data_IF_256777711560
#
_entry.id   IF_256777711560
#
_cell.length_a   1.000
_cell.length_b   1.000
_cell.length_c   1.000
_cell.angle_alpha   90.00
_cell.angle_beta   90.00
_cell.angle_gamma   90.00
#
_symmetry.space_group_name_H-M   'P 1'
#
loop_
_entity.id
_entity.type
_entity.pdbx_description
1 polymer ?
#
# COMPACT_ATOMS: atom_id res chain seq x y z
N UNK A 1 16.90 -4.15 -4.00
CA UNK A 1 15.65 -4.09 -3.35
C UNK A 1 15.17 -2.68 -3.41
N UNK A 2 14.04 -2.22 -3.54
CA UNK A 2 13.75 -0.74 -2.92
C UNK A 2 11.64 -1.10 -2.51
N UNK A 3 11.58 -0.21 -1.31
CA UNK A 3 9.82 -0.17 -1.16
C UNK A 3 9.88 1.25 -1.36
N UNK A 4 8.92 1.61 -1.64
CA UNK A 4 8.13 2.92 -1.01
C UNK A 4 7.32 3.15 -0.74
N UNK A 5 7.13 4.14 0.27
CA UNK A 5 4.86 4.34 1.29
C UNK A 5 4.99 5.77 0.73
N UNK A 6 4.00 6.27 0.18
CA UNK A 6 3.01 7.50 0.08
C UNK A 6 2.62 7.32 0.74
N UNK A 7 1.91 8.36 1.56
CA UNK A 7 0.78 8.33 2.87
C UNK A 7 0.00 9.33 2.45
N UNK A 8 -1.41 8.65 2.06
CA UNK A 8 -2.70 9.64 1.59
C UNK A 8 -3.93 9.12 2.73
N UNK A 9 -4.53 10.34 2.83
CA UNK A 9 -5.83 10.29 3.14
C UNK A 9 -7.00 10.55 2.67
N UNK A 10 -8.19 9.95 2.74
CA UNK A 10 -9.35 10.90 2.04
C UNK A 10 -10.53 9.50 1.43
N UNK A 11 -9.86 8.58 1.61
CA UNK A 11 -10.85 7.72 0.90
C UNK A 11 -11.17 6.02 1.63
N UNK A 12 -12.32 6.17 1.74
CA UNK A 12 -13.11 4.87 2.33
C UNK A 12 -13.05 4.45 4.13
N UNK A 13 -13.44 3.67 4.55
CA UNK A 13 -13.70 3.19 5.85
C UNK A 13 -12.67 2.45 6.47
N UNK A 14 -11.40 1.91 5.28
CA UNK A 14 -10.77 0.79 5.95
C UNK A 14 -9.21 2.15 5.20
N UNK A 15 -8.59 1.57 5.90
CA UNK A 15 -7.33 1.59 5.56
C UNK A 15 -6.46 0.56 4.37
N UNK A 16 -5.72 1.11 3.22
CA UNK A 16 -5.69 0.16 2.24
C UNK A 16 -4.35 0.36 1.96
N UNK A 17 -3.68 -0.32 1.61
CA UNK A 17 -2.38 -0.21 0.80
C UNK A 17 -2.42 -0.85 -0.45
N UNK A 18 -2.37 0.30 -1.28
CA UNK A 18 -2.53 0.03 -2.70
C UNK A 18 -0.64 0.13 -3.53
N UNK A 19 -1.37 -1.08 -4.34
CA UNK A 19 0.19 -1.13 -5.87
C UNK A 19 -0.14 -1.03 -6.93
N UNK A 20 0.99 -0.63 -8.14
CA UNK A 20 0.56 -0.33 -9.39
C UNK A 20 -0.10 -1.45 -10.04
N UNK A 21 -0.83 -1.25 -10.88
CA UNK A 21 -1.15 -0.01 -11.60
C UNK A 21 -2.41 0.85 -11.07
N UNK A 22 -2.23 2.07 -11.39
CA UNK A 22 -3.71 2.92 -10.98
C UNK A 22 -3.82 3.14 -12.90
N UNK A 23 -3.34 3.23 -13.65
CA UNK A 23 -3.79 4.17 -14.64
C UNK A 23 -4.38 2.67 -15.81
N UNK A 24 -4.21 1.25 -15.47
CA UNK A 24 -4.40 0.41 -15.74
C UNK A 24 -4.69 -0.70 -15.15
N UNK A 25 -5.41 -1.98 -15.73
CA UNK A 25 -6.07 -3.45 -14.61
C UNK A 25 -5.39 -4.24 -15.22
N UNK A 26 -3.66 -4.27 -15.78
CA UNK A 26 -2.85 -5.23 -15.62
C UNK A 26 -2.42 -5.45 -14.48
N UNK A 27 -1.82 -6.98 -14.52
CA UNK A 27 -0.81 -7.01 -13.14
C UNK A 27 0.68 -6.08 -13.58
N UNK A 28 1.45 -6.02 -12.43
CA UNK A 28 2.41 -5.43 -12.18
C UNK A 28 3.64 -6.85 -12.29
N UNK A 29 5.01 -6.51 -12.93
CA UNK A 29 5.92 -7.35 -12.83
C UNK A 29 6.36 -8.38 -11.88
N UNK A 30 6.24 -7.26 -10.88
CA UNK A 30 6.97 -7.37 -9.28
C UNK A 30 5.23 -8.14 -8.12
N UNK A 31 4.70 -9.21 -9.30
CA UNK A 31 3.68 -9.14 -8.50
C UNK A 31 3.99 -10.26 -7.17
N UNK A 32 4.44 -11.21 -7.72
CA UNK A 32 4.99 -12.52 -6.85
C UNK A 32 5.95 -11.71 -5.74
N UNK A 33 6.80 -10.50 -5.45
CA UNK A 33 7.76 -10.40 -4.50
C UNK A 33 6.34 -9.94 -3.96
N UNK A 34 5.07 -8.32 -4.50
CA UNK A 34 3.96 -8.55 -3.28
C UNK A 34 3.52 -9.77 -2.77
N UNK A 35 3.01 -10.54 -3.08
CA UNK A 35 2.99 -11.56 -2.79
C UNK A 35 3.45 -12.25 -1.66
N UNK A 36 4.61 -12.16 -1.81
CA UNK A 36 5.84 -12.95 -0.82
C UNK A 36 5.68 -11.78 0.55
N UNK A 37 6.06 -10.17 0.30
CA UNK A 37 5.44 -9.47 1.27
C UNK A 37 4.63 -9.31 1.94
N UNK A 38 3.26 -9.53 0.93
CA UNK A 38 1.81 -9.72 1.77
C UNK A 38 2.11 -10.80 2.90
N UNK A 39 2.61 -11.93 2.53
CA UNK A 39 2.19 -13.41 3.26
C UNK A 39 3.09 -12.94 4.33
N UNK A 40 4.53 -12.81 4.29
CA UNK A 40 5.34 -12.30 5.83
C UNK A 40 4.39 -11.09 6.91
N UNK A 41 3.65 -10.51 5.83
CA UNK A 41 3.15 -9.52 6.57
C UNK A 41 1.88 -9.88 7.50
N UNK A 42 1.26 -10.79 6.84
CA UNK A 42 -0.28 -11.18 7.46
C UNK A 42 0.28 -12.34 8.79
N UNK A 43 1.74 -13.12 8.40
CA UNK A 43 2.28 -14.29 9.33
C UNK A 43 2.28 -13.18 10.29
N UNK A 44 3.56 -12.39 10.28
CA UNK A 44 3.83 -11.61 11.41
C UNK A 44 2.53 -10.52 12.09
N UNK A 45 1.74 -10.41 11.58
CA UNK A 45 0.66 -9.60 12.11
C UNK A 45 -0.27 -9.74 11.50
N UNK A 46 -1.06 -10.98 11.99
CA UNK A 46 -2.29 -11.61 12.70
C UNK A 46 -3.29 -10.76 12.73
N UNK A 47 -3.49 -9.31 13.14
CA UNK A 47 -4.23 -8.79 13.60
C UNK A 47 -3.82 -7.52 12.72
N UNK A 48 -3.84 -7.20 11.45
CA UNK A 48 -3.88 -6.00 10.86
C UNK A 48 -5.11 -5.46 10.26
N UNK A 49 -5.18 -4.13 9.76
CA UNK A 49 -6.45 -3.88 9.51
C UNK A 49 -6.31 -3.17 8.18
N UNK A 50 -5.37 -3.68 7.59
CA UNK A 50 -5.22 -3.24 5.73
C UNK A 50 -5.78 -3.69 4.55
N UNK A 51 -6.04 -3.71 3.75
CA UNK A 51 -6.23 -4.41 2.38
C UNK A 51 -5.56 -3.68 1.50
N UNK A 52 -4.47 -4.66 1.15
CA UNK A 52 -3.86 -4.95 -0.03
C UNK A 52 -4.28 -5.21 -1.16
N UNK A 53 -3.92 -4.21 -2.40
CA UNK A 53 -4.58 -4.31 -3.61
C UNK A 53 -4.08 -3.37 -4.73
N UNK A 54 -4.56 -3.78 -6.14
CA UNK A 54 -4.12 -2.98 -7.32
C UNK A 54 -4.98 -1.78 -6.73
N UNK A 55 -4.15 -0.61 -7.15
CA UNK A 55 -5.58 0.78 -6.90
C UNK A 55 -6.26 0.99 -8.09
N UNK A 56 -6.12 0.20 -9.29
CA UNK A 56 -6.98 -0.10 -10.55
C UNK A 56 -8.21 -0.82 -10.11
N UNK A 57 -8.45 -1.17 -9.13
CA UNK A 57 -9.55 -2.16 -8.47
C UNK A 57 -10.17 -1.23 -7.94
N UNK A 58 -10.25 -0.13 -7.23
CA UNK A 58 -11.25 1.34 -6.75
C UNK A 58 -11.28 2.02 -7.90
N UNK A 59 -10.21 2.72 -8.57
CA UNK A 59 -10.84 3.68 -9.75
C UNK A 59 -9.38 4.04 -11.08
N UNK A 60 -9.33 4.15 -11.94
CA UNK A 60 -8.63 4.34 -13.04
C UNK A 60 -8.04 5.74 -12.71
N UNK A 61 -6.56 5.85 -12.32
CA UNK A 61 -5.94 7.41 -12.61
C UNK A 61 -4.84 7.52 -13.74
N UNK A 62 -4.61 8.80 -14.62
CA UNK A 62 -3.99 8.66 -15.06
C UNK A 62 -2.65 9.38 -14.64
N UNK A 63 -1.27 9.75 -15.06
CA UNK A 63 -0.48 10.96 -14.38
C UNK A 63 0.21 10.05 -12.86
N UNK A 64 -0.07 9.19 -12.71
CA UNK A 64 0.67 8.16 -11.53
C UNK A 64 1.99 8.50 -11.47
N UNK A 65 2.46 9.23 -10.63
CA UNK A 65 3.73 9.11 -10.24
C UNK A 65 4.69 8.05 -10.09
N UNK A 66 4.16 7.05 -8.91
CA UNK A 66 4.24 5.72 -8.61
C UNK A 66 4.54 4.50 -10.03
N UNK A 67 3.42 4.80 -10.73
CA UNK A 67 3.36 3.53 -12.06
C UNK A 67 4.57 4.39 -12.96
N UNK A 68 4.75 6.09 -13.20
CA UNK A 68 5.81 6.18 -14.01
C UNK A 68 6.71 6.00 -13.41
N UNK A 69 7.12 5.85 -11.83
CA UNK A 69 8.44 5.50 -11.50
C UNK A 69 8.79 4.02 -11.22
N UNK A 70 8.06 3.20 -11.29
CA UNK A 70 7.45 1.78 -11.35
C UNK A 70 8.28 1.41 -12.74
N UNK A 71 7.71 1.52 -13.27
CA UNK A 71 7.87 1.13 -15.12
C UNK A 71 9.44 1.90 -15.77
N UNK A 72 9.61 3.24 -15.00
CA UNK A 72 11.31 3.49 -15.36
C UNK A 72 12.10 2.60 -14.53
N UNK A 73 11.73 2.19 -13.18
CA UNK A 73 13.03 1.01 -12.58
C UNK A 73 12.74 -0.49 -13.23
N UNK A 74 11.60 -0.69 -14.01
CA UNK A 74 11.31 -2.29 -14.35
C UNK A 74 12.18 -2.14 -15.80
N UNK A 75 12.85 -0.99 -16.40
CA UNK A 75 14.12 -1.12 -17.01
C UNK A 75 15.46 -1.32 -16.56
N UNK A 76 15.33 -1.40 -15.98
CA UNK A 76 16.30 -1.71 -15.49
C UNK A 76 17.01 -3.50 -14.60
N UNK A 77 17.27 -4.71 -15.44
CA UNK A 77 17.18 -5.71 -14.85
C UNK A 77 17.82 -6.07 -13.89
N UNK A 78 17.15 -7.08 -12.98
CA UNK A 78 17.81 -7.30 -11.32
C UNK A 78 17.13 -6.14 -10.55
N UNK A 79 16.27 -5.18 -11.37
CA UNK A 79 16.07 -4.37 -10.11
C UNK A 79 14.58 -4.47 -9.87
N UNK A 80 14.25 -4.68 -8.50
CA UNK A 80 12.99 -4.75 -8.04
C UNK A 80 12.42 -3.58 -6.65
N UNK A 81 11.21 -3.06 -7.22
CA UNK A 81 10.93 -1.71 -6.72
C UNK A 81 9.64 -2.02 -6.34
N UNK A 82 9.34 -1.69 -4.97
CA UNK A 82 7.76 -1.92 -4.51
C UNK A 82 7.41 -0.62 -4.81
N UNK A 83 6.23 0.18 -5.20
CA UNK A 83 5.61 1.57 -4.90
C UNK A 83 4.42 1.19 -4.21
N UNK A 84 4.22 1.95 -3.02
CA UNK A 84 2.85 0.91 -2.27
C UNK A 84 2.28 2.84 -1.81
N UNK A 85 1.28 2.47 -2.19
CA UNK A 85 0.70 4.09 -1.23
C UNK A 85 -0.84 3.37 -0.06
N UNK A 86 -0.42 4.13 0.80
CA UNK A 86 -0.85 3.76 2.37
C UNK A 86 -2.12 4.58 2.55
N UNK A 87 -3.80 4.60 2.19
CA UNK A 87 -4.92 5.50 1.56
C UNK A 87 -5.34 4.76 3.07
N UNK A 88 -5.43 5.96 3.94
CA UNK A 88 -5.64 5.94 5.41
C UNK A 88 -7.00 6.66 5.42
N UNK A 89 -8.07 5.49 5.90
CA UNK A 89 -9.57 5.42 5.84
C UNK A 89 -10.14 6.61 6.44
N UNK A 90 -10.09 7.43 6.17
CA UNK A 90 -10.98 8.83 7.15
C UNK A 90 -12.28 9.11 7.23
N UNK A 91 -13.20 8.25 6.28
CA UNK A 91 -15.04 8.50 6.26
C UNK A 91 -15.16 8.41 7.74
N UNK A 92 -14.40 7.32 8.47
CA UNK A 92 -15.03 6.82 9.76
C UNK A 92 -14.95 8.32 11.03
N UNK A 93 -14.11 8.96 10.93
CA UNK A 93 -14.31 10.51 10.92
C UNK A 93 -15.07 11.13 10.56
N UNK A 94 -15.78 11.53 9.20
CA UNK A 94 -16.08 12.07 8.89
C UNK A 94 -17.95 12.07 9.41
N UNK A 95 -17.83 10.50 9.34
CA UNK A 95 -19.26 9.96 9.99
C UNK A 95 -19.89 10.31 11.39
N UNK A 96 -18.39 10.53 12.63
CA UNK A 96 -18.74 10.57 13.67
C UNK A 96 -18.78 12.56 14.17
N UNK A 97 -18.13 13.40 13.47
CA UNK A 97 -18.49 14.50 13.08
C UNK A 97 -19.02 15.56 12.02
N UNK A 98 -19.86 15.58 11.68
CA UNK A 98 -20.43 15.41 10.08
C UNK A 98 -20.63 17.19 9.92
N UNK A 99 -20.29 17.90 10.90
CA UNK A 99 -20.13 19.62 10.84
C UNK A 99 -19.12 19.81 10.81
N UNK A 100 -17.69 19.06 10.37
CA UNK A 100 -16.22 19.44 10.07
C UNK A 100 -16.46 19.38 8.11
N UNK A 101 -17.31 18.81 8.07
CA UNK A 101 -17.78 19.16 6.31
C UNK A 101 -17.98 20.48 6.09
N UNK A 102 -18.67 21.27 7.44
CA UNK A 102 -19.29 22.68 6.61
C UNK A 102 -17.90 23.25 6.82
N UNK A 103 -16.68 23.52 7.76
CA UNK A 103 -15.52 24.42 7.64
C UNK A 103 -14.87 24.09 6.13
N UNK A 104 -14.43 25.02 5.37
CA UNK A 104 -13.39 25.13 4.49
C UNK A 104 -12.27 24.30 4.92
N UNK A 105 -11.68 24.35 6.31
CA UNK A 105 -10.30 23.48 6.34
C UNK A 105 -10.57 22.00 7.45
N UNK A 106 -11.83 21.93 7.49
CA UNK A 106 -12.19 20.55 7.92
C UNK A 106 -12.33 19.61 7.31
N UNK A 107 -11.82 19.29 5.86
CA UNK A 107 -11.72 18.18 4.97
C UNK A 107 -10.58 17.73 5.30
N UNK A 108 -9.09 18.37 4.77
CA UNK A 108 -8.12 18.29 5.12
C UNK A 108 -6.85 18.17 6.43
N UNK A 109 -7.46 18.93 7.67
CA UNK A 109 -6.68 18.98 8.82
C UNK A 109 -7.55 18.76 10.53
N UNK A 110 -7.07 17.26 10.34
CA UNK A 110 -8.08 17.55 12.51
C UNK A 110 -6.71 18.06 13.03
N UNK A 111 -6.66 18.98 13.29
CA UNK A 111 -5.71 20.01 14.22
C UNK A 111 -5.85 19.72 15.46
N UNK A 112 -5.98 18.51 15.82
CA UNK A 112 -5.78 17.82 17.41
C UNK A 112 -5.32 16.90 17.73
N UNK A 113 -3.94 17.17 18.54
CA UNK A 113 -2.76 16.39 18.79
C UNK A 113 -3.17 14.72 19.22
N UNK A 114 -4.03 14.67 19.65
CA UNK A 114 -4.54 13.28 20.10
C UNK A 114 -4.47 12.22 18.76
N UNK A 115 -5.46 13.30 17.23
CA UNK A 115 -5.82 12.44 16.63
C UNK A 115 -4.12 12.14 15.68
N UNK A 116 -3.60 13.12 15.18
CA UNK A 116 -2.54 12.82 15.00
C UNK A 116 -1.47 11.51 15.38
N UNK A 117 -1.36 11.52 17.15
CA UNK A 117 -0.77 10.72 17.43
C UNK A 117 -2.15 9.49 17.48
N UNK A 118 -2.52 9.31 17.14
CA UNK A 118 -3.46 7.92 17.30
C UNK A 118 -3.52 7.60 15.77
N UNK A 119 -3.41 8.45 14.69
CA UNK A 119 -2.62 8.23 13.47
C UNK A 119 -1.41 7.49 13.29
N UNK A 120 -0.39 8.21 13.76
CA UNK A 120 1.38 7.81 13.77
C UNK A 120 1.46 6.40 14.29
N UNK A 121 0.59 5.84 15.60
CA UNK A 121 0.61 4.89 16.55
C UNK A 121 0.02 3.72 15.91
N UNK A 122 -1.33 3.89 15.05
CA UNK A 122 -2.08 2.96 13.88
C UNK A 122 -1.07 2.53 12.97
N UNK A 123 -0.05 3.33 12.48
CA UNK A 123 0.48 3.46 11.07
C UNK A 123 2.00 2.86 11.59
N UNK A 124 2.43 2.82 12.55
CA UNK A 124 3.86 2.85 13.05
C UNK A 124 4.01 1.45 13.14
N UNK A 125 3.15 0.37 13.13
CA UNK A 125 3.35 -0.93 12.89
C UNK A 125 3.63 -1.28 11.62
N UNK A 126 2.93 -1.08 10.58
CA UNK A 126 3.48 -0.98 9.23
C UNK A 126 4.47 -0.84 8.58
N UNK A 127 4.73 1.18 8.96
CA UNK A 127 6.03 1.21 8.63
C UNK A 127 7.48 0.97 9.45
N UNK A 128 7.36 0.19 10.70
CA UNK A 128 8.59 -0.65 11.15
C UNK A 128 8.33 -2.02 10.61
N UNK A 129 7.14 -2.52 10.13
CA UNK A 129 7.57 -3.73 9.52
C UNK A 129 8.03 -3.91 7.82
N UNK A 130 7.70 -2.00 7.15
CA UNK A 130 8.16 -2.17 6.04
C UNK A 130 9.68 -2.05 5.90
N UNK A 131 9.63 -1.53 6.84
CA UNK A 131 12.10 -1.30 7.07
C UNK A 131 12.10 -2.04 7.53
N UNK A 132 12.10 -3.20 8.26
CA UNK A 132 12.41 -4.64 8.72
C UNK A 132 12.04 -4.98 7.28
N UNK A 133 11.47 -5.91 6.62
CA UNK A 133 11.46 -6.00 5.72
C UNK A 133 12.32 -5.78 4.40
N UNK A 134 12.08 -4.46 4.08
CA UNK A 134 13.68 -3.96 3.39
C UNK A 134 14.78 -4.05 3.63
N UNK A 135 15.03 -3.96 4.68
CA UNK A 135 16.31 -4.42 5.39
C UNK A 135 17.02 -6.01 5.34
N UNK A 136 15.48 -7.15 5.78
CA UNK A 136 15.97 -8.26 5.54
C UNK A 136 15.29 -8.70 3.91
N UNK A 137 15.22 -7.76 2.83
CA UNK A 137 14.49 -8.45 1.69
C UNK A 137 15.39 -9.82 0.91
N UNK A 138 16.48 -10.11 1.72
CA UNK A 138 16.94 -11.52 0.81
C UNK A 138 16.28 -12.81 1.63
N UNK A 139 15.81 -12.75 2.98
CA UNK A 139 15.14 -13.58 3.67
C UNK A 139 14.11 -14.13 3.04
N UNK A 140 12.92 -13.10 2.61
CA UNK A 140 12.17 -13.31 1.77
C UNK A 140 11.40 -13.28 0.59
N UNK A 141 12.37 -12.71 -0.02
CA UNK A 141 12.08 -12.64 -1.72
C UNK A 141 11.56 -13.98 -2.09
N UNK A 142 11.17 -13.77 -3.19
CA UNK A 142 10.95 -15.08 -3.73
C UNK A 142 12.47 -15.75 -4.25
N UNK A 143 12.45 -16.85 -4.20
CA UNK A 143 13.59 -18.06 -5.27
C UNK A 143 13.31 -17.70 -6.40
N UNK A 144 13.89 -18.23 -7.33
CA UNK A 144 13.48 -18.75 -8.73
C UNK A 144 12.32 -19.76 -8.79
N UNK A 145 12.50 -20.67 -8.02
CA UNK A 145 11.28 -21.52 -8.19
C UNK A 145 9.84 -21.68 -7.33
N UNK A 146 10.03 -20.57 -6.78
CA UNK A 146 9.05 -20.05 -5.76
C UNK A 146 8.11 -18.89 -6.57
N UNK A 147 8.48 -18.00 -7.46
CA UNK A 147 8.44 -17.13 -8.20
C UNK A 147 7.01 -17.60 -8.96
N UNK A 148 7.34 -18.50 -9.91
CA UNK A 148 5.81 -18.60 -10.56
C UNK A 148 4.85 -18.98 -9.73
N UNK A 149 4.96 -19.83 -9.05
CA UNK A 149 3.70 -20.23 -7.82
C UNK A 149 3.13 -19.04 -7.19
N UNK A 150 4.41 -18.17 -6.65
CA UNK A 150 3.71 -16.96 -5.95
C UNK A 150 2.89 -15.92 -6.79
N UNK A 151 2.97 -15.98 -8.28
CA UNK A 151 2.58 -15.03 -8.90
C UNK A 151 1.49 -15.55 -9.19
N UNK A 152 1.37 -16.60 -9.47
CA UNK A 152 0.10 -17.40 -9.91
C UNK A 152 -1.21 -17.29 -8.88
N UNK A 153 -0.32 -17.81 -7.40
CA UNK A 153 -1.78 -17.41 -6.41
C UNK A 153 -2.03 -15.71 -6.30
N UNK A 154 -0.82 -14.67 -6.65
CA UNK A 154 -0.97 -13.86 -6.57
C UNK A 154 -2.13 -13.34 -7.59
N UNK A 155 -2.06 -13.54 -8.81
CA UNK A 155 -3.30 -13.27 -10.13
C UNK A 155 -4.64 -13.77 -9.25
N UNK A 156 -4.50 -14.81 -9.13
CA UNK A 156 -5.79 -15.26 -8.75
C UNK A 156 -6.52 -14.75 -7.20
N UNK A 157 -5.67 -13.93 -6.51
CA UNK A 157 -6.16 -13.36 -5.87
C UNK A 157 -6.75 -12.15 -6.01
N UNK A 158 -6.18 -10.86 -6.96
CA UNK A 158 -5.93 -9.82 -7.16
C UNK A 158 -6.77 -9.14 -8.60
N UNK A 159 -6.98 -10.27 -9.55
CA UNK A 159 -7.33 -10.22 -10.54
C UNK A 159 -8.16 -11.30 -11.32
#
# INVERSE_FOLDING_TARGET
>A
FSVSVDCHSGFGARDRIWFPFAHQRAPMIHLAELRALKNIFVQSNSHHRYVIEPQSLQYLAHGDLWDHLYLQACTRPGRIFLPLTLEMGSWLWVKKNPRQLFSRHGIFNPLIAHRQQRVLRQHQLLLDFLARAASGHKLWLPTEQTRAALHAQALQHWY
#
